data_IF_813637310616
#
_entry.id   IF_813637310616
#
_cell.length_a   1.000
_cell.length_b   1.000
_cell.length_c   1.000
_cell.angle_alpha   90.00
_cell.angle_beta   90.00
_cell.angle_gamma   90.00
#
_symmetry.space_group_name_H-M   'P 1'
#
loop_
_entity.id
_entity.type
_entity.pdbx_description
1 polymer ?
#
# COMPACT_ATOMS: atom_id res chain seq x y z
N UNK A 1 26.58 19.94 -6.51
CA UNK A 1 26.00 18.94 -6.82
C UNK A 1 25.53 18.05 -5.81
N UNK A 2 26.39 17.67 -5.19
CA UNK A 2 26.45 16.94 -3.85
C UNK A 2 25.04 16.63 -3.30
N UNK A 3 24.91 18.35 -2.76
CA UNK A 3 23.90 18.73 -1.77
C UNK A 3 22.80 18.57 -2.08
N UNK A 4 22.32 18.76 -3.07
CA UNK A 4 21.11 18.42 -3.81
C UNK A 4 20.26 17.25 -4.04
N UNK A 5 21.75 16.46 -4.68
CA UNK A 5 21.23 14.70 -4.64
C UNK A 5 20.51 14.08 -3.07
N UNK A 6 21.49 14.60 -2.01
CA UNK A 6 21.48 13.98 -0.55
C UNK A 6 19.70 14.57 0.17
N UNK A 7 19.69 15.85 -0.54
CA UNK A 7 18.23 16.23 -0.26
C UNK A 7 17.06 15.63 -0.83
N UNK A 8 17.48 15.23 -2.33
CA UNK A 8 16.32 14.71 -2.83
C UNK A 8 15.98 13.05 -2.34
N UNK A 9 17.26 12.54 -2.23
CA UNK A 9 17.78 11.07 -1.59
C UNK A 9 17.05 10.88 -0.20
N UNK A 10 17.05 12.11 0.71
CA UNK A 10 16.32 12.04 1.97
C UNK A 10 14.76 12.31 1.71
N UNK A 11 14.47 13.24 0.87
CA UNK A 11 12.84 13.24 0.34
C UNK A 11 12.53 11.97 0.04
N UNK A 12 13.10 11.27 -0.77
CA UNK A 12 12.79 9.97 -1.20
C UNK A 12 12.64 8.61 0.07
N UNK A 13 13.38 8.81 1.30
CA UNK A 13 13.29 8.05 1.40
C UNK A 13 12.42 8.10 2.74
N UNK A 14 11.93 10.22 2.99
CA UNK A 14 10.86 10.14 3.81
C UNK A 14 9.88 9.93 3.31
N UNK A 15 8.95 9.36 1.89
CA UNK A 15 8.38 9.18 1.34
C UNK A 15 8.03 7.95 1.19
N UNK A 16 9.65 7.08 1.19
CA UNK A 16 8.94 5.59 1.24
C UNK A 16 8.83 5.02 2.37
N UNK A 17 9.00 6.02 3.26
CA UNK A 17 8.63 5.56 4.61
C UNK A 17 7.21 5.79 5.52
N UNK A 18 6.03 7.23 4.71
CA UNK A 18 5.26 7.08 4.52
C UNK A 18 4.40 5.97 3.53
N UNK A 19 4.90 5.75 2.55
CA UNK A 19 4.80 4.31 1.42
C UNK A 19 4.03 3.47 2.36
N UNK A 20 5.09 2.71 2.97
CA UNK A 20 5.21 1.74 3.93
C UNK A 20 4.17 1.45 5.17
N UNK A 21 4.12 2.46 6.19
CA UNK A 21 3.33 3.06 7.20
C UNK A 21 2.12 3.34 6.06
N UNK A 22 1.99 3.55 4.72
CA UNK A 22 0.10 3.18 4.59
C UNK A 22 -0.22 1.77 4.04
N UNK A 23 1.01 1.37 3.80
CA UNK A 23 0.78 0.17 2.84
C UNK A 23 0.32 -1.00 4.27
N UNK A 24 1.16 -0.84 5.87
CA UNK A 24 0.59 -1.41 6.95
C UNK A 24 -0.91 -0.96 7.03
N UNK A 25 -1.34 0.39 7.43
CA UNK A 25 -2.19 -0.02 7.37
C UNK A 25 -4.24 -0.33 6.67
N UNK A 26 -3.67 -0.27 5.69
CA UNK A 26 -3.77 -1.34 4.42
C UNK A 26 -3.89 -2.29 4.68
N UNK A 27 -3.16 -2.91 5.04
CA UNK A 27 -3.25 -4.63 5.41
C UNK A 27 -3.53 -4.78 6.61
N UNK A 28 -3.50 -3.93 7.53
CA UNK A 28 -4.56 -4.02 8.94
C UNK A 28 -6.30 -4.14 8.10
N UNK A 29 -6.35 -2.73 7.92
CA UNK A 29 -7.32 -2.98 7.43
C UNK A 29 -8.36 -3.66 6.17
N UNK A 30 -7.62 -4.54 5.91
CA UNK A 30 -7.69 -5.73 5.39
C UNK A 30 -8.31 -7.17 5.68
N UNK A 31 -7.62 -7.15 6.76
CA UNK A 31 -7.27 -8.41 7.71
C UNK A 31 -8.94 -7.77 8.93
N UNK A 32 -9.37 -6.58 9.06
CA UNK A 32 -10.42 -6.14 9.91
C UNK A 32 -11.23 -6.54 8.60
N UNK A 33 -11.70 -6.31 7.40
CA UNK A 33 -12.61 -6.54 6.55
C UNK A 33 -12.67 -8.46 6.71
N UNK A 34 -11.58 -9.07 6.17
CA UNK A 34 -11.60 -10.22 6.38
C UNK A 34 -12.36 -10.68 7.75
N UNK A 35 -12.13 -10.33 8.99
CA UNK A 35 -12.47 -10.95 10.41
C UNK A 35 -14.23 -10.31 10.42
N UNK A 36 -14.57 -8.91 10.08
CA UNK A 36 -15.88 -8.59 9.37
C UNK A 36 -16.84 -9.71 8.87
N UNK A 37 -16.24 -9.99 7.81
CA UNK A 37 -16.64 -11.47 7.16
C UNK A 37 -16.71 -13.01 7.34
N UNK A 38 -15.86 -13.17 8.81
CA UNK A 38 -15.79 -14.33 8.93
C UNK A 38 -17.28 -14.26 9.95
N UNK A 39 -17.53 -12.97 10.91
CA UNK A 39 -18.09 -12.82 11.82
C UNK A 39 -19.46 -12.83 11.47
N UNK A 40 -19.84 -12.25 9.76
CA UNK A 40 -21.00 -12.63 9.20
C UNK A 40 -21.14 -13.99 8.83
N UNK A 41 -20.43 -15.07 8.63
CA UNK A 41 -20.53 -16.13 8.55
C UNK A 41 -20.56 -16.75 9.49
N UNK A 42 -20.40 -16.47 10.70
CA UNK A 42 -20.71 -17.00 12.16
C UNK A 42 -22.45 -16.57 12.96
N UNK A 43 -22.74 -15.31 11.85
CA UNK A 43 -23.86 -15.15 12.54
C UNK A 43 -25.10 -15.74 11.55
N UNK A 44 -24.85 -16.34 10.58
CA UNK A 44 -25.90 -16.97 9.69
C UNK A 44 -25.64 -18.13 9.61
N UNK A 45 -24.77 -18.96 10.45
CA UNK A 45 -24.55 -19.91 11.22
C UNK A 45 -24.94 -20.13 12.16
N UNK A 46 -25.46 -19.17 13.17
CA UNK A 46 -26.35 -18.83 13.98
C UNK A 46 -27.72 -19.17 13.97
N UNK A 47 -28.04 -18.18 13.38
CA UNK A 47 -28.79 -18.01 12.63
C UNK A 47 -29.90 -19.05 12.24
N UNK A 48 -29.22 -20.06 11.84
CA UNK A 48 -29.50 -21.48 10.88
C UNK A 48 -29.55 -22.21 11.92
N UNK A 49 -28.35 -22.31 13.20
CA UNK A 49 -28.62 -23.02 14.22
C UNK A 49 -30.54 -22.95 14.59
N UNK A 50 -30.68 -21.78 14.67
CA UNK A 50 -32.03 -21.34 15.75
C UNK A 50 -33.31 -21.51 14.10
N UNK A 51 -33.29 -22.80 13.62
CA UNK A 51 -34.37 -23.32 12.90
C UNK A 51 -35.37 -23.84 13.75
N UNK A 52 -36.48 -24.23 13.59
CA UNK A 52 -37.81 -24.28 14.42
C UNK A 52 -37.65 -26.28 14.79
N UNK A 53 -37.46 -26.74 15.79
CA UNK A 53 -37.18 -28.15 15.90
C UNK A 53 -39.20 -28.85 16.29
N UNK A 54 -39.19 -29.78 15.94
CA UNK A 54 -40.31 -30.30 15.80
C UNK A 54 -40.86 -30.79 17.58
N UNK A 55 -42.04 -30.30 18.31
CA UNK A 55 -41.95 -30.99 19.42
C UNK A 55 -41.45 -30.02 20.82
N UNK A 56 -40.91 -28.43 20.20
CA UNK A 56 -40.85 -27.81 21.42
C UNK A 56 -42.19 -26.61 21.76
N UNK A 57 -41.72 -26.61 23.01
CA UNK A 57 -42.98 -25.81 24.00
C UNK A 57 -42.87 -24.46 22.96
N UNK A 58 -44.09 -23.77 23.35
CA UNK A 58 -45.10 -22.54 23.08
C UNK A 58 -44.01 -21.23 23.52
N UNK A 59 -43.14 -21.86 24.88
CA UNK A 59 -42.08 -20.59 25.57
C UNK A 59 -41.01 -20.49 24.56
N UNK A 60 -40.74 -21.93 24.57
CA UNK A 60 -39.31 -22.17 23.88
C UNK A 60 -39.54 -21.68 22.35
N UNK A 61 -40.27 -21.72 21.81
CA UNK A 61 -40.92 -21.06 20.16
C UNK A 61 -40.68 -19.34 20.51
N UNK A 62 -41.41 -18.96 21.00
CA UNK A 62 -41.07 -17.15 21.72
C UNK A 62 -39.78 -16.69 21.60
N UNK A 63 -38.81 -17.32 22.67
CA UNK A 63 -37.85 -16.96 22.56
C UNK A 63 -36.78 -17.61 21.18
N UNK A 64 -36.94 -18.80 20.76
CA UNK A 64 -36.32 -18.87 19.52
C UNK A 64 -36.38 -17.51 18.50
N UNK A 65 -37.84 -17.12 18.53
CA UNK A 65 -38.00 -16.29 17.51
C UNK A 65 -38.06 -14.68 17.90
N UNK A 66 -37.27 -14.39 19.32
CA UNK A 66 -36.99 -13.27 19.84
C UNK A 66 -35.05 -13.48 19.13
N UNK A 67 -35.17 -14.42 19.88
CA UNK A 67 -33.31 -14.43 19.95
C UNK A 67 -32.90 -14.62 17.88
N UNK A 68 -33.93 -15.03 17.08
CA UNK A 68 -33.51 -14.57 15.69
C UNK A 68 -34.08 -13.13 14.85
N UNK A 69 -34.80 -12.44 15.97
CA UNK A 69 -34.97 -11.18 15.38
C UNK A 69 -33.73 -10.52 15.83
N UNK A 70 -33.44 -10.32 17.22
CA UNK A 70 -31.72 -10.11 17.80
C UNK A 70 -30.55 -10.18 16.80
N UNK A 71 -30.57 -11.45 16.24
CA UNK A 71 -29.68 -11.83 15.22
C UNK A 71 -29.25 -11.15 13.96
N UNK A 72 -30.64 -11.58 13.39
CA UNK A 72 -30.88 -10.43 12.27
C UNK A 72 -30.42 -8.95 12.03
N UNK A 73 -31.02 -8.08 13.68
CA UNK A 73 -30.39 -7.06 13.41
C UNK A 73 -28.93 -6.65 14.01
N UNK A 74 -28.25 -8.14 14.33
CA UNK A 74 -26.71 -7.88 14.76
C UNK A 74 -26.13 -8.18 13.45
N UNK A 75 -26.89 -9.18 12.27
CA UNK A 75 -26.76 -8.76 11.37
C UNK A 75 -26.28 -7.83 10.17
N UNK A 76 -27.35 -6.81 10.20
CA UNK A 76 -27.39 -5.92 9.50
C UNK A 76 -26.70 -4.89 10.13
N UNK A 77 -26.17 -4.41 11.82
CA UNK A 77 -25.35 -3.50 12.02
C UNK A 77 -23.99 -4.58 11.40
N UNK A 78 -23.46 -5.59 10.85
CA UNK A 78 -22.36 -6.44 11.03
C UNK A 78 -22.00 -6.18 9.38
N UNK A 79 -23.06 -5.87 8.68
CA UNK A 79 -22.77 -5.78 7.14
C UNK A 79 -22.66 -4.48 7.06
N UNK A 80 -23.10 -3.37 7.62
CA UNK A 80 -22.96 -2.11 7.29
C UNK A 80 -21.94 -1.80 7.95
N UNK A 81 -21.25 -2.16 8.76
CA UNK A 81 -19.99 -2.17 9.25
C UNK A 81 -18.96 -2.65 8.82
N UNK A 82 -18.71 -3.68 7.97
CA UNK A 82 -18.77 -4.42 6.55
C UNK A 82 -18.33 -3.67 5.68
N UNK A 83 -19.27 -2.72 5.20
CA UNK A 83 -19.60 -1.89 3.96
C UNK A 83 -18.34 -0.77 4.08
N UNK A 84 -18.86 0.32 4.87
CA UNK A 84 -17.86 1.18 5.57
C UNK A 84 -16.18 0.59 5.54
N UNK A 85 -16.19 -0.29 6.24
CA UNK A 85 -14.70 -0.74 6.36
C UNK A 85 -13.80 -1.45 4.70
N UNK A 86 -14.68 -1.72 4.20
CA UNK A 86 -14.71 -1.82 2.67
C UNK A 86 -14.24 -0.61 2.23
N UNK A 87 -14.93 0.18 2.46
CA UNK A 87 -15.12 1.68 1.67
C UNK A 87 -13.56 2.00 2.10
N UNK A 88 -13.13 1.98 3.44
CA UNK A 88 -12.39 2.64 4.40
C UNK A 88 -10.60 1.82 3.28
N UNK A 89 -11.07 0.71 3.34
CA UNK A 89 -9.73 0.22 2.49
C UNK A 89 -9.82 0.16 1.19
N UNK A 90 -10.65 0.55 0.19
CA UNK A 90 -10.74 1.00 -1.39
C UNK A 90 -10.02 2.37 -0.92
N UNK A 91 -10.76 3.06 -0.56
CA UNK A 91 -9.30 4.88 -0.29
C UNK A 91 -8.12 4.50 -0.07
N UNK A 92 -7.93 3.48 1.13
CA UNK A 92 -6.39 3.13 1.67
C UNK A 92 -5.64 2.98 0.61
N UNK A 93 -6.78 1.69 -0.50
CA UNK A 93 -5.85 1.29 -1.77
C UNK A 93 -5.19 2.02 -3.00
N UNK A 94 -6.41 3.58 -2.88
CA UNK A 94 -6.11 4.40 -3.79
C UNK A 94 -4.73 5.28 -3.25
N UNK A 95 -4.99 5.39 -2.15
CA UNK A 95 -4.06 6.60 -1.66
C UNK A 95 -2.17 5.79 -1.54
N UNK A 96 -2.18 4.79 -1.31
CA UNK A 96 -1.31 4.11 -1.14
C UNK A 96 -0.69 3.95 -2.84
N UNK A 97 -1.60 3.75 -3.75
CA UNK A 97 -1.28 3.61 -4.88
C UNK A 97 -0.12 5.06 -5.95
N UNK A 98 -1.47 5.75 -5.35
CA UNK A 98 -0.70 7.45 -5.59
C UNK A 98 0.52 7.42 -5.20
N UNK A 99 0.99 7.33 -3.78
CA UNK A 99 1.97 7.34 -3.18
C UNK A 99 2.95 6.71 -4.10
N UNK A 100 2.99 5.22 -3.86
CA UNK A 100 3.87 4.40 -5.09
C UNK A 100 3.98 5.16 -6.16
N UNK A 101 3.40 5.91 -7.15
CA UNK A 101 3.73 6.36 -7.90
C UNK A 101 4.95 7.52 -7.88
N UNK A 102 4.36 8.59 -6.68
CA UNK A 102 5.19 9.57 -6.51
C UNK A 102 6.49 9.03 -5.71
N UNK A 103 6.75 7.82 -5.06
CA UNK A 103 8.24 7.25 -4.69
C UNK A 103 8.83 6.85 -6.31
N UNK A 104 7.94 6.37 -6.91
CA UNK A 104 8.62 5.81 -8.26
C UNK A 104 9.10 6.86 -9.19
N UNK A 105 8.23 7.70 -9.23
CA UNK A 105 8.79 9.15 -10.09
C UNK A 105 9.97 9.94 -9.43
N UNK A 106 10.37 9.78 -8.05
CA UNK A 106 11.34 10.51 -7.37
C UNK A 106 12.51 9.95 -7.65
N UNK A 107 12.31 8.51 -8.22
CA UNK A 107 13.18 6.93 -8.24
C UNK A 107 13.89 7.87 -9.38
N UNK A 108 13.15 7.63 -10.71
CA UNK A 108 13.21 8.22 -12.35
C UNK A 108 14.15 9.51 -12.59
N UNK A 109 13.43 10.29 -10.99
CA UNK A 109 14.35 11.69 -11.23
C UNK A 109 15.79 12.02 -11.07
N UNK A 110 16.12 11.09 -9.80
CA UNK A 110 17.29 10.69 -8.89
C UNK A 110 18.12 9.96 -10.37
N UNK A 111 17.80 8.77 -10.60
CA UNK A 111 17.92 7.99 -11.64
C UNK A 111 18.86 8.90 -12.89
N UNK A 112 17.67 9.94 -13.52
CA UNK A 112 18.44 10.99 -14.33
C UNK A 112 19.21 11.56 -14.58
N UNK A 113 19.31 12.05 -13.00
CA UNK A 113 20.77 12.91 -12.32
C UNK A 113 21.56 12.12 -12.41
N UNK A 114 21.65 10.88 -12.41
CA UNK A 114 22.76 10.34 -11.86
C UNK A 114 23.64 9.76 -13.39
N UNK A 115 22.92 9.72 -14.28
CA UNK A 115 23.17 9.08 -15.59
C UNK A 115 24.01 10.74 -15.65
N UNK A 116 23.27 11.71 -16.09
CA UNK A 116 23.64 13.39 -16.12
C UNK A 116 25.11 13.20 -15.68
N UNK A 117 25.10 13.14 -14.63
CA UNK A 117 26.44 13.48 -13.90
C UNK A 117 27.47 12.71 -14.19
N UNK A 118 27.14 11.21 -14.24
CA UNK A 118 28.27 10.17 -15.30
C UNK A 118 28.33 10.23 -16.52
N UNK A 119 27.45 10.73 -17.52
CA UNK A 119 28.13 11.25 -18.44
C UNK A 119 28.66 12.88 -19.01
N UNK A 120 28.69 13.57 -17.51
CA UNK A 120 29.50 14.73 -17.90
C UNK A 120 31.24 14.14 -17.50
N UNK A 121 31.02 13.39 -16.38
CA UNK A 121 32.30 13.11 -15.52
C UNK A 121 33.09 12.22 -17.09
N UNK A 122 32.44 11.41 -17.47
CA UNK A 122 32.94 10.69 -18.71
C UNK A 122 33.52 11.41 -19.69
N UNK A 123 32.64 13.03 -19.86
CA UNK A 123 32.91 13.67 -21.26
C UNK A 123 34.58 14.63 -20.70
N UNK A 124 34.89 14.30 -19.23
CA UNK A 124 35.44 15.60 -18.96
C UNK A 124 36.32 14.73 -18.75
N UNK A 125 36.49 13.31 -18.43
CA UNK A 125 37.87 12.48 -18.76
C UNK A 125 38.41 12.10 -19.87
N UNK A 126 37.25 11.90 -20.72
CA UNK A 126 37.83 11.67 -22.67
C UNK A 126 38.89 13.31 -22.80
N UNK A 127 37.70 14.01 -22.25
CA UNK A 127 38.41 15.10 -22.79
C UNK A 127 40.03 15.52 -22.39
N UNK A 128 40.26 15.05 -20.93
CA UNK A 128 41.35 15.34 -20.88
C UNK A 128 42.81 14.06 -21.23
N UNK A 129 41.84 12.80 -21.40
CA UNK A 129 42.84 11.72 -22.11
C UNK A 129 43.37 12.27 -23.47
N UNK A 130 42.40 12.74 -24.51
CA UNK A 130 42.48 13.89 -25.87
C UNK A 130 43.27 14.48 -25.74
N UNK A 131 43.32 15.40 -24.59
CA UNK A 131 44.57 16.43 -24.60
C UNK A 131 46.05 15.75 -24.59
N UNK A 132 46.14 15.08 -23.33
CA UNK A 132 47.27 14.28 -23.08
C UNK A 132 47.81 13.69 -24.16
N UNK A 133 46.74 12.61 -24.94
CA UNK A 133 47.37 11.77 -26.02
C UNK A 133 47.87 12.57 -27.28
N UNK A 134 47.26 13.97 -27.31
CA UNK A 134 47.65 15.06 -28.51
C UNK A 134 49.19 16.28 -27.96
N UNK A 135 49.44 16.13 -26.74
CA UNK A 135 50.37 16.41 -26.03
C UNK A 135 52.07 15.50 -26.45
N UNK A 136 51.35 14.15 -26.21
CA UNK A 136 52.03 12.97 -26.61
C UNK A 136 52.72 13.27 -27.86
N UNK A 137 51.88 13.21 -29.04
CA UNK A 137 51.71 12.88 -30.37
C UNK A 137 52.67 14.63 -30.88
N UNK A 138 52.88 15.61 -30.11
CA UNK A 138 53.23 16.66 -30.63
C UNK A 138 54.88 16.29 -30.12
N UNK A 139 54.99 15.58 -29.09
CA UNK A 139 56.21 15.48 -28.27
C UNK A 139 57.05 14.74 -29.12
N UNK A 140 56.40 13.51 -29.83
CA UNK A 140 56.87 12.32 -30.05
C UNK A 140 57.78 12.83 -31.98
N UNK A 141 56.69 14.11 -32.76
CA UNK A 141 56.98 14.51 -33.85
C UNK A 141 57.95 15.57 -34.02
N UNK A 142 58.59 16.50 -32.74
CA UNK A 142 59.49 17.09 -32.56
C UNK A 142 60.79 16.24 -31.94
#
# INVERSE_FOLDING_TARGET
MARQSKALARFRQLRQDELEKMGQQYQQKQQDCARHQEKLEQLDALYDSCQVVAGETGLAWANRFALRDHLKHLTDIQTQTLALSQSEQASLKQHVARQHVKVKSLDCVIEKRRQQHQQLATRSEQKLMDEMAMQRFIRANY
#
